data_IF_565572194127
#
_entry.id   IF_565572194127
#
_cell.length_a   1.000
_cell.length_b   1.000
_cell.length_c   1.000
_cell.angle_alpha   90.00
_cell.angle_beta   90.00
_cell.angle_gamma   90.00
#
_symmetry.space_group_name_H-M   'P 1'
#
loop_
_entity.id
_entity.type
_entity.pdbx_description
1 polymer ?
#
# COMPACT_ATOMS: atom_id res chain seq x y z
N UNK A 1 1.50 14.05 -16.80
CA UNK A 1 2.63 13.27 -16.11
C UNK A 1 2.36 13.20 -14.48
N UNK A 2 2.74 12.05 -13.76
CA UNK A 2 1.96 11.39 -13.02
C UNK A 2 2.59 13.15 -11.83
N UNK A 3 1.19 12.95 -11.25
CA UNK A 3 0.88 14.42 -9.47
C UNK A 3 0.31 13.36 -8.99
N UNK A 4 0.09 12.14 -8.38
CA UNK A 4 0.24 11.18 -7.55
C UNK A 4 0.14 9.56 -7.70
N UNK A 5 0.79 9.33 -7.02
CA UNK A 5 1.67 8.26 -6.81
C UNK A 5 1.08 7.27 -5.50
N UNK A 6 0.58 6.18 -5.30
CA UNK A 6 0.37 5.58 -4.56
C UNK A 6 1.30 4.21 -4.35
N UNK A 7 1.24 4.36 -3.37
CA UNK A 7 2.17 3.09 -2.55
C UNK A 7 1.29 2.29 -1.50
N UNK A 8 1.09 1.24 -2.19
CA UNK A 8 -0.04 0.43 -1.43
C UNK A 8 1.08 -0.66 -0.22
N UNK A 9 0.41 -0.67 0.78
CA UNK A 9 1.21 -1.60 1.81
C UNK A 9 0.59 -2.32 2.71
N UNK A 10 1.69 -3.82 2.51
CA UNK A 10 0.95 -4.22 3.91
C UNK A 10 2.23 -4.32 5.08
N UNK A 11 2.92 -3.85 5.26
CA UNK A 11 3.85 -3.95 6.43
C UNK A 11 5.63 -4.74 5.63
N UNK A 12 4.83 -5.18 4.96
CA UNK A 12 6.09 -6.57 4.41
C UNK A 12 7.82 -5.87 3.96
N UNK A 13 8.91 -6.21 4.22
CA UNK A 13 9.93 -5.74 3.72
C UNK A 13 9.76 -5.58 2.11
N UNK A 14 8.51 -6.71 0.80
CA UNK A 14 8.59 -6.51 -0.03
C UNK A 14 7.83 -5.16 -0.17
N UNK A 15 6.99 -5.07 0.02
CA UNK A 15 6.63 -3.78 0.08
C UNK A 15 7.51 -2.40 0.21
N UNK A 16 8.06 -2.35 1.46
CA UNK A 16 9.53 -1.70 1.12
C UNK A 16 10.40 -1.65 0.19
N UNK A 17 11.09 -2.88 -0.48
CA UNK A 17 11.40 -2.54 -1.27
C UNK A 17 10.51 -1.62 -2.73
N UNK A 18 9.26 -2.02 -2.36
CA UNK A 18 8.92 -1.62 -3.30
C UNK A 18 8.95 0.35 -3.71
N UNK A 19 8.88 0.74 -2.09
CA UNK A 19 8.66 2.11 -1.82
C UNK A 19 9.99 2.47 -2.56
N UNK A 20 11.07 2.30 -2.73
CA UNK A 20 11.93 3.41 -3.47
C UNK A 20 11.47 3.38 -5.14
N UNK A 21 11.00 2.14 -5.83
CA UNK A 21 10.47 2.92 -7.01
C UNK A 21 9.40 3.67 -7.01
N UNK A 22 8.63 3.92 -5.91
CA UNK A 22 7.33 5.29 -5.22
C UNK A 22 7.90 6.45 -5.28
N UNK A 23 8.73 6.72 -4.23
CA UNK A 23 9.84 7.68 -3.88
C UNK A 23 10.59 8.11 -5.06
N UNK A 24 11.49 7.14 -6.13
CA UNK A 24 12.03 7.50 -7.45
C UNK A 24 11.23 8.48 -8.71
N UNK A 25 9.69 8.24 -8.41
CA UNK A 25 8.60 8.73 -9.14
C UNK A 25 8.04 10.29 -8.57
N UNK A 26 7.53 10.55 -7.35
CA UNK A 26 7.43 10.97 -6.41
C UNK A 26 8.96 12.29 -6.92
N UNK A 27 9.57 12.27 -6.25
CA UNK A 27 11.06 12.94 -6.24
C UNK A 27 10.99 13.32 -7.91
N UNK A 28 11.40 12.24 -9.26
CA UNK A 28 11.50 13.33 -10.60
C UNK A 28 9.98 13.99 -11.29
N UNK A 29 9.36 13.61 -10.39
CA UNK A 29 7.26 14.50 -10.72
C UNK A 29 7.22 15.35 -10.00
N UNK A 30 7.94 15.41 -8.60
CA UNK A 30 7.12 16.38 -7.65
C UNK A 30 5.65 15.69 -7.88
N UNK A 31 5.33 14.73 -7.32
CA UNK A 31 4.27 14.18 -6.89
C UNK A 31 3.53 13.67 -5.68
N UNK A 32 2.57 13.97 -5.30
CA UNK A 32 2.15 13.79 -4.17
C UNK A 32 2.17 12.23 -3.56
N UNK A 33 3.10 11.83 -2.86
CA UNK A 33 2.89 10.27 -2.21
C UNK A 33 1.88 9.59 -1.93
N UNK A 34 0.62 9.19 -2.07
CA UNK A 34 0.13 8.56 -1.08
C UNK A 34 0.12 6.88 -0.33
N UNK A 35 0.61 6.83 0.86
CA UNK A 35 0.97 5.74 1.16
C UNK A 35 -0.42 4.96 1.65
N UNK A 36 -0.63 3.84 1.31
CA UNK A 36 -2.59 2.80 1.69
C UNK A 36 -1.77 1.64 2.47
N UNK A 37 -2.42 1.42 4.16
CA UNK A 37 -2.53 0.12 4.54
C UNK A 37 -4.15 -0.08 4.18
N UNK A 38 -3.99 -1.49 3.62
CA UNK A 38 -5.32 -1.94 4.12
C UNK A 38 -5.50 -3.01 4.85
N UNK A 39 -6.60 -3.05 5.94
CA UNK A 39 -6.67 -3.86 6.99
C UNK A 39 -7.73 -4.96 6.39
N UNK A 40 -7.58 -6.39 6.32
CA UNK A 40 -8.57 -7.33 5.82
C UNK A 40 -9.60 -7.51 6.59
N UNK A 41 -10.86 -7.44 6.09
CA UNK A 41 -11.81 -8.26 7.03
C UNK A 41 -11.95 -9.34 7.75
N UNK A 42 -11.18 -10.10 7.80
CA UNK A 42 -10.63 -11.17 8.11
C UNK A 42 -9.96 -11.58 9.35
N UNK A 43 -8.55 -10.65 8.96
CA UNK A 43 -8.09 -10.29 10.12
C UNK A 43 -9.27 -9.01 11.66
N UNK A 44 -9.90 -8.65 11.06
CA UNK A 44 -10.59 -7.83 12.19
C UNK A 44 -11.08 -9.07 12.70
N UNK A 45 -11.79 -9.90 12.61
CA UNK A 45 -12.38 -10.80 12.94
C UNK A 45 -11.24 -11.47 13.94
N UNK A 46 -10.05 -11.84 13.45
CA UNK A 46 -9.31 -12.75 13.94
C UNK A 46 -8.81 -11.79 15.63
N UNK A 47 -8.78 -10.83 15.62
CA UNK A 47 -8.43 -9.91 16.71
C UNK A 47 -9.63 -10.15 17.95
N UNK A 48 -8.50 -10.43 19.30
CA UNK A 48 -9.13 -11.24 20.25
C UNK A 48 -9.34 -9.86 21.01
N UNK A 49 -10.95 -9.17 21.17
CA UNK A 49 -11.01 -8.30 21.95
C UNK A 49 -12.38 -7.62 22.07
N UNK A 50 -13.05 -6.64 22.76
CA UNK A 50 -14.13 -6.24 22.46
C UNK A 50 -14.35 -4.53 22.16
N UNK A 51 -15.10 -4.45 21.18
CA UNK A 51 -15.49 -2.76 20.83
C UNK A 51 -14.13 -1.97 20.55
N UNK A 52 -13.55 -1.06 21.52
CA UNK A 52 -12.67 -0.07 21.11
C UNK A 52 -10.72 -1.04 21.27
N UNK A 53 -10.85 -1.60 22.10
CA UNK A 53 -9.31 -2.34 22.07
C UNK A 53 -9.15 -3.24 21.13
N UNK A 54 -10.20 -3.40 20.47
CA UNK A 54 -9.82 -4.14 18.67
C UNK A 54 -9.63 -2.96 17.97
N UNK A 55 -10.68 -2.36 17.55
CA UNK A 55 -9.88 -0.73 16.78
C UNK A 55 -8.39 -0.16 17.24
N UNK A 56 -8.47 0.07 18.68
CA UNK A 56 -6.87 0.50 18.89
C UNK A 56 -6.16 -0.50 18.46
N UNK A 57 -6.09 -2.05 18.35
CA UNK A 57 -4.93 -2.80 17.81
C UNK A 57 -5.07 -2.75 16.82
N UNK A 58 -6.24 -2.42 14.94
CA UNK A 58 -6.20 -2.64 14.00
C UNK A 58 -5.54 -0.92 13.63
N UNK A 59 -5.94 -0.02 14.39
CA UNK A 59 -5.28 1.06 13.98
C UNK A 59 -3.44 1.39 14.13
N UNK A 60 -3.40 0.70 15.29
CA UNK A 60 -1.93 0.44 15.64
C UNK A 60 -1.17 -0.03 15.29
N UNK A 61 -1.59 -1.37 13.95
CA UNK A 61 -1.05 -2.22 12.85
C UNK A 61 -1.23 -1.35 11.30
N UNK A 62 -2.69 -1.05 11.46
CA UNK A 62 -1.93 -0.05 10.22
C UNK A 62 -0.67 1.09 10.36
N UNK A 63 -1.20 2.16 11.72
CA UNK A 63 0.04 2.76 11.63
C UNK A 63 1.78 2.47 11.57
N UNK A 64 1.80 1.20 11.92
CA UNK A 64 2.78 0.61 12.15
C UNK A 64 3.36 0.04 10.38
N UNK A 65 2.69 -0.46 9.69
CA UNK A 65 2.75 -0.37 8.67
C UNK A 65 2.88 0.80 7.66
N UNK A 66 2.39 1.67 7.72
CA UNK A 66 2.56 3.17 7.16
C UNK A 66 3.77 4.19 7.68
N UNK A 67 3.98 4.05 9.11
CA UNK A 67 4.78 5.09 9.49
C UNK A 67 6.34 4.92 8.92
N UNK A 68 7.09 4.18 8.93
CA UNK A 68 8.45 3.79 8.12
C UNK A 68 8.40 4.28 7.45
N UNK A 69 7.66 4.29 6.21
CA UNK A 69 7.05 4.68 4.75
C UNK A 69 7.14 6.39 5.21
N UNK A 70 6.27 6.52 5.19
CA UNK A 70 6.12 8.29 5.88
C UNK A 70 7.20 8.77 6.06
N UNK A 71 7.61 8.27 7.18
CA UNK A 71 9.17 8.84 7.64
C UNK A 71 10.24 9.01 6.58
N UNK A 72 10.21 7.86 6.21
CA UNK A 72 11.77 7.79 4.87
C UNK A 72 11.12 8.48 3.83
N UNK A 73 9.71 9.27 3.77
CA UNK A 73 9.38 10.33 2.33
C UNK A 73 9.63 11.44 2.52
N UNK A 74 9.01 11.87 4.04
CA UNK A 74 8.81 13.08 4.59
C UNK A 74 10.92 13.25 4.56
N UNK A 75 11.54 12.29 4.98
CA UNK A 75 13.51 12.67 5.13
C UNK A 75 13.74 12.66 3.98
N UNK A 76 12.93 12.39 2.83
CA UNK A 76 13.63 12.46 1.55
C UNK A 76 12.60 14.17 0.41
N UNK A 77 12.47 14.84 1.79
CA UNK A 77 11.53 16.04 1.14
C UNK A 77 9.92 15.90 0.32
N UNK A 78 10.01 14.64 0.24
CA UNK A 78 8.33 14.07 -0.38
C UNK A 78 7.26 14.70 0.21
N UNK A 79 5.90 15.17 -0.82
CA UNK A 79 4.98 15.52 -0.43
C UNK A 79 4.31 13.65 -0.06
N UNK A 80 3.85 13.81 1.10
CA UNK A 80 3.62 12.11 1.22
C UNK A 80 2.16 12.36 2.35
N UNK A 81 1.00 11.66 2.34
CA UNK A 81 -0.29 11.47 2.94
C UNK A 81 -0.06 9.69 2.94
N UNK A 82 -1.06 9.85 4.37
CA UNK A 82 -0.77 8.34 4.09
C UNK A 82 -2.71 8.07 4.96
N UNK A 83 -3.23 6.46 4.20
CA UNK A 83 -4.41 6.22 4.76
C UNK A 83 -4.79 5.35 5.47
N UNK A 84 -5.53 4.53 6.52
CA UNK A 84 -6.06 3.09 6.51
C UNK A 84 -7.15 2.85 5.89
N UNK A 85 -7.17 1.90 5.28
CA UNK A 85 -9.14 1.51 4.78
C UNK A 85 -9.05 0.36 5.29
N UNK A 86 -10.44 -0.52 5.53
CA UNK A 86 -10.48 -1.65 5.74
C UNK A 86 -11.85 -2.27 5.09
N UNK A 87 -11.17 -3.27 4.24
CA UNK A 87 -12.20 -4.08 3.85
C UNK A 87 -11.05 -5.16 2.64
N UNK A 88 -11.48 -5.33 1.74
CA UNK A 88 -10.73 -6.52 0.92
C UNK A 88 -9.69 -5.36 0.00
N UNK A 89 -8.58 -5.97 -0.08
CA UNK A 89 -6.98 -5.47 -0.43
C UNK A 89 -7.17 -4.77 -1.33
N UNK A 90 -7.33 -5.70 -2.32
CA UNK A 90 -7.85 -5.10 -3.99
C UNK A 90 -8.46 -4.07 -4.04
N UNK A 91 -9.89 -4.68 -3.99
CA UNK A 91 -10.86 -3.42 -3.76
C UNK A 91 -10.52 -2.37 -3.03
N UNK A 92 -9.95 -1.97 -1.52
CA UNK A 92 -9.81 -0.62 -1.48
C UNK A 92 -8.84 0.02 -2.04
N UNK A 93 -7.90 -0.62 -2.53
CA UNK A 93 -6.80 -0.01 -3.36
C UNK A 93 -7.01 0.65 -4.66
N UNK A 94 -8.25 -0.42 -5.67
CA UNK A 94 -8.74 0.36 -6.53
C UNK A 94 -9.76 1.73 -6.25
N UNK A 95 -10.55 1.37 -5.42
CA UNK A 95 -11.45 2.34 -4.58
C UNK A 95 -10.88 3.58 -4.45
N UNK A 96 -9.68 3.53 -3.41
CA UNK A 96 -8.69 4.50 -3.33
C UNK A 96 -8.26 5.24 -4.43
N UNK A 97 -7.50 4.28 -5.48
CA UNK A 97 -7.36 5.06 -6.54
C UNK A 97 -8.04 5.88 -7.46
N UNK A 98 -9.34 5.25 -7.76
CA UNK A 98 -10.26 6.30 -7.67
C UNK A 98 -10.98 7.63 -7.44
N UNK A 99 -10.96 7.42 -6.06
CA UNK A 99 -11.19 8.16 -4.86
C UNK A 99 -10.36 9.40 -5.11
N UNK A 100 -9.09 9.17 -5.07
CA UNK A 100 -7.78 10.33 -4.93
C UNK A 100 -7.33 10.45 -6.47
N UNK A 101 -8.15 10.48 -7.79
CA UNK A 101 -7.38 10.26 -9.13
C UNK A 101 -5.87 9.89 -9.29
N UNK A 102 -4.94 9.03 -8.50
CA UNK A 102 -4.25 8.27 -8.60
C UNK A 102 -3.65 8.08 -9.66
N UNK A 103 -2.64 8.75 -10.44
CA UNK A 103 -1.85 8.56 -11.73
C UNK A 103 -1.03 7.05 -11.79
N UNK A 104 -0.97 6.90 -11.14
CA UNK A 104 0.44 5.60 -10.97
C UNK A 104 0.06 5.04 -9.63
N UNK A 105 0.12 3.38 -9.76
CA UNK A 105 0.29 2.64 -8.27
C UNK A 105 1.63 2.04 -8.84
N UNK A 106 2.23 2.07 -7.34
CA UNK A 106 3.52 1.43 -7.20
C UNK A 106 3.63 0.04 -6.05
N UNK A 107 3.46 -1.18 -6.55
CA UNK A 107 3.23 -2.27 -6.00
C UNK A 107 4.30 -3.03 -5.98
N UNK A 108 4.80 -3.97 -4.79
CA UNK A 108 5.58 -5.39 -4.88
C UNK A 108 4.46 -6.41 -5.73
N UNK A 109 5.24 -7.61 -6.25
CA UNK A 109 4.79 -8.31 -6.91
C UNK A 109 4.72 -9.84 -5.84
N UNK A 110 5.13 -9.51 -4.42
CA UNK A 110 4.78 -10.42 -3.21
C UNK A 110 4.41 -9.70 -2.22
N UNK A 111 3.55 -10.41 -1.30
CA UNK A 111 2.98 -9.54 0.23
C UNK A 111 3.48 -10.89 1.34
N UNK A 112 2.86 -10.82 2.27
CA UNK A 112 2.90 -11.30 4.01
C UNK A 112 2.73 -12.91 3.48
N UNK A 113 1.72 -13.39 2.94
CA UNK A 113 1.46 -14.71 2.05
C UNK A 113 2.27 -15.18 1.13
N UNK A 114 2.85 -14.51 0.51
CA UNK A 114 3.49 -15.46 -0.49
C UNK A 114 4.97 -16.21 -0.37
N UNK A 115 4.74 -18.04 -0.16
CA UNK A 115 5.33 -18.90 -0.31
C UNK A 115 5.57 -19.33 -1.37
N UNK A 116 6.72 -19.14 -1.93
CA UNK A 116 7.49 -19.38 -3.31
C UNK A 116 7.87 -18.91 -4.25
N UNK A 117 8.31 -19.85 -5.51
CA UNK A 117 9.44 -18.72 -6.06
C UNK A 117 8.75 -18.59 -8.06
N UNK A 118 7.69 -18.59 -7.99
CA UNK A 118 7.09 -18.24 -9.07
C UNK A 118 5.70 -17.70 -9.06
N UNK A 119 5.22 -17.28 -7.68
CA UNK A 119 3.63 -16.65 -8.08
C UNK A 119 3.30 -14.94 -7.68
N UNK A 120 2.95 -14.56 -8.53
CA UNK A 120 2.58 -13.08 -7.99
C UNK A 120 1.58 -12.68 -7.51
N UNK A 121 1.84 -12.13 -6.29
CA UNK A 121 0.73 -11.92 -4.72
C UNK A 121 -0.71 -11.62 -5.55
N UNK A 122 -1.57 -12.28 -5.28
CA UNK A 122 -2.91 -11.97 -5.10
C UNK A 122 -3.40 -10.94 -5.68
N UNK A 123 -3.03 -10.29 -4.58
CA UNK A 123 -3.18 -8.34 -4.43
C UNK A 123 -3.25 -7.46 -5.38
N UNK A 124 -1.88 -7.68 -6.12
CA UNK A 124 -1.21 -7.31 -7.32
C UNK A 124 -1.70 -7.45 -8.45
N UNK A 125 -2.20 -9.29 -8.50
CA UNK A 125 -2.26 -10.03 -9.97
C UNK A 125 -3.66 -9.35 -9.85
N UNK A 126 -4.72 -8.87 -9.16
CA UNK A 126 -6.11 -8.87 -9.18
C UNK A 126 -6.32 -7.21 -9.29
N UNK A 127 -5.26 -6.67 -8.89
CA UNK A 127 -5.34 -4.80 -8.71
C UNK A 127 -4.92 -4.65 -10.64
N UNK A 128 -3.59 -5.27 -11.26
CA UNK A 128 -3.30 -5.58 -12.43
C UNK A 128 -4.30 -6.10 -13.24
N UNK A 129 -5.46 -7.12 -13.17
CA UNK A 129 -5.95 -7.62 -13.89
C UNK A 129 -7.24 -6.84 -13.95
N UNK A 130 -8.39 -5.54 -12.91
CA UNK A 130 -9.31 -5.28 -13.17
C UNK A 130 -9.27 -3.62 -12.94
N UNK A 131 -7.76 -3.15 -12.65
CA UNK A 131 -7.68 -1.79 -12.43
C UNK A 131 -7.78 -0.96 -13.60
N UNK A 132 -8.23 0.39 -13.95
CA UNK A 132 -7.78 1.25 -14.89
C UNK A 132 -6.34 1.92 -14.44
N UNK A 133 -5.76 2.46 -13.49
CA UNK A 133 -4.49 3.19 -13.20
C UNK A 133 -3.20 2.33 -13.78
N UNK A 134 -2.46 2.59 -14.40
CA UNK A 134 -0.83 1.99 -14.36
C UNK A 134 -0.51 1.50 -13.06
N UNK A 135 -0.17 0.22 -13.13
CA UNK A 135 0.77 -0.46 -12.14
C UNK A 135 2.41 -0.63 -12.68
N UNK A 136 3.12 -0.34 -11.21
CA UNK A 136 4.51 -0.72 -11.65
C UNK A 136 4.88 -1.84 -10.75
N UNK A 137 4.70 -2.99 -11.01
CA UNK A 137 4.94 -4.16 -10.53
C UNK A 137 6.31 -4.49 -10.20
N UNK A 138 6.72 -4.18 -8.88
CA UNK A 138 8.32 -4.83 -8.36
C UNK A 138 8.60 -5.89 -7.84
N UNK A 139 9.64 -7.10 -8.32
CA UNK A 139 10.09 -8.17 -8.13
C UNK A 139 10.59 -7.61 -6.82
N UNK A 140 10.48 -9.38 -5.81
CA UNK A 140 11.50 -9.39 -4.55
C UNK A 140 13.05 -8.93 -5.40
N UNK A 141 13.43 -8.50 -4.27
CA UNK A 141 14.82 -8.63 -4.67
C UNK A 141 15.87 -9.91 -4.37
#
# INVERSE_FOLDING_TARGET
MYDRVLLPTDGSEAAEAAAEHAYSLAERYDAELHVLHVVPENETTAIVGRGDERLDALEARGRDAVTPLVEDATARDLSVTSAIEVGTPYRQILAYADEEDVDIVVMSTHGRSGVGRVVMGSVTERVIRVGETPVVAVPRA
#
